data_IF_073963018095
#
_entry.id   IF_073963018095
#
_cell.length_a   1.000
_cell.length_b   1.000
_cell.length_c   1.000
_cell.angle_alpha   90.00
_cell.angle_beta   90.00
_cell.angle_gamma   90.00
#
_symmetry.space_group_name_H-M   'P 1'
#
loop_
_entity.id
_entity.type
_entity.pdbx_description
1 polymer ?
#
# COMPACT_ATOMS: atom_id res chain seq x y z
N UNK A 1 -1.35 -0.52 21.57
CA UNK A 1 -1.16 -0.01 20.31
C UNK A 1 -2.60 -0.64 19.67
N UNK A 2 -2.82 -2.08 19.87
CA UNK A 2 -4.28 -2.96 19.36
C UNK A 2 -5.37 -1.69 19.51
N UNK A 3 -5.60 -1.56 21.05
CA UNK A 3 -6.89 -0.83 21.65
C UNK A 3 -7.00 0.68 20.77
N UNK A 4 -5.65 0.84 20.59
CA UNK A 4 -5.74 2.52 20.06
C UNK A 4 -6.44 2.22 18.40
N UNK A 5 -5.91 1.40 17.66
CA UNK A 5 -6.12 1.17 16.40
C UNK A 5 -7.25 0.52 16.05
N UNK A 6 -8.15 0.21 17.31
CA UNK A 6 -9.69 -0.25 17.10
C UNK A 6 -10.71 0.50 17.70
N UNK A 7 -10.41 2.06 18.53
CA UNK A 7 -10.65 2.70 18.79
C UNK A 7 -10.92 4.18 17.67
N UNK A 8 -9.67 4.16 16.70
CA UNK A 8 -9.55 5.31 15.66
C UNK A 8 -10.58 4.52 14.44
N UNK A 9 -10.80 5.44 13.69
CA UNK A 9 -11.96 5.84 12.67
C UNK A 9 -10.57 5.21 11.04
N UNK A 10 -11.62 3.80 10.32
CA UNK A 10 -10.54 3.13 9.37
C UNK A 10 -9.97 4.51 8.77
N UNK A 11 -10.61 5.26 8.21
CA UNK A 11 -10.01 6.23 6.72
C UNK A 11 -8.47 7.34 7.74
N UNK A 12 -8.47 7.74 9.16
CA UNK A 12 -7.63 7.93 10.21
C UNK A 12 -6.60 6.74 9.83
N UNK A 13 -6.59 5.60 9.99
CA UNK A 13 -5.67 4.19 9.85
C UNK A 13 -4.92 4.67 8.90
N UNK A 14 -6.17 4.32 7.13
CA UNK A 14 -6.08 4.39 5.85
C UNK A 14 -4.36 5.79 5.51
N UNK A 15 -5.14 6.86 6.15
CA UNK A 15 -4.22 8.21 5.99
C UNK A 15 -2.94 8.09 6.03
N UNK A 16 -2.54 7.42 7.67
CA UNK A 16 -1.92 7.00 8.17
C UNK A 16 -0.45 5.98 7.73
N UNK A 17 -1.13 4.82 7.46
CA UNK A 17 -0.65 4.05 6.43
C UNK A 17 -0.30 4.53 5.10
N UNK A 18 -0.59 5.15 4.33
CA UNK A 18 -0.04 5.94 3.21
C UNK A 18 0.65 6.65 3.73
N UNK A 19 0.82 7.65 4.22
CA UNK A 19 1.81 8.30 4.72
C UNK A 19 3.54 7.34 5.26
N UNK A 20 3.04 6.21 5.83
CA UNK A 20 4.13 5.66 6.27
C UNK A 20 4.43 4.96 5.00
N UNK A 21 3.79 4.56 3.68
CA UNK A 21 4.05 3.64 3.01
C UNK A 21 4.82 4.41 2.19
N UNK A 22 4.24 5.85 1.66
CA UNK A 22 5.01 6.68 0.69
C UNK A 22 6.42 7.36 0.95
N UNK A 23 6.46 6.96 2.48
CA UNK A 23 8.11 7.64 3.05
C UNK A 23 8.92 6.26 2.34
N UNK A 24 8.60 4.93 2.06
CA UNK A 24 9.77 4.05 1.53
C UNK A 24 9.05 3.63 0.29
N UNK A 25 8.46 4.20 -0.07
CA UNK A 25 7.69 3.58 -1.81
C UNK A 25 9.04 4.44 -2.70
N UNK A 26 9.94 4.90 -2.50
CA UNK A 26 10.63 5.64 -3.71
C UNK A 26 11.92 4.22 -3.94
N UNK A 27 12.25 3.76 -3.15
CA UNK A 27 13.07 2.70 -2.71
C UNK A 27 12.48 1.23 -3.90
N UNK A 28 10.89 1.34 -3.94
CA UNK A 28 10.76 0.61 -5.30
C UNK A 28 10.99 1.01 -6.53
N UNK A 29 10.39 2.29 -6.63
CA UNK A 29 10.16 3.05 -7.63
C UNK A 29 11.75 3.05 -8.40
N UNK A 30 12.66 3.52 -7.70
CA UNK A 30 13.78 3.33 -8.34
C UNK A 30 14.69 2.38 -8.99
N UNK A 31 14.40 1.45 -8.56
CA UNK A 31 14.43 0.04 -8.38
C UNK A 31 13.92 -0.77 -9.86
N UNK A 32 12.67 -0.52 -10.29
CA UNK A 32 11.36 -0.69 -10.65
C UNK A 32 10.54 0.03 -11.33
N UNK A 33 11.01 0.97 -11.80
CA UNK A 33 10.29 2.67 -12.05
C UNK A 33 8.90 2.34 -13.48
N UNK A 34 9.25 1.32 -13.80
CA UNK A 34 8.08 0.75 -15.03
C UNK A 34 6.68 -0.10 -14.57
N UNK A 35 6.83 -0.43 -12.73
CA UNK A 35 5.66 -1.08 -12.48
C UNK A 35 5.19 -0.37 -11.25
N UNK A 36 3.78 0.26 -11.33
CA UNK A 36 3.36 1.24 -10.71
C UNK A 36 2.16 0.05 -9.69
N UNK A 37 2.33 -1.00 -9.86
CA UNK A 37 1.30 -1.67 -8.66
C UNK A 37 1.44 -1.50 -7.45
N UNK A 38 2.46 -1.02 -6.74
CA UNK A 38 2.67 -0.80 -5.39
C UNK A 38 2.15 1.13 -5.11
N UNK A 39 2.52 1.87 -6.04
CA UNK A 39 1.94 2.91 -6.22
C UNK A 39 0.38 3.05 -6.18
N UNK A 40 -0.30 1.79 -7.25
CA UNK A 40 -1.35 2.05 -7.24
C UNK A 40 -2.21 1.01 -5.96
N UNK A 41 -1.64 0.26 -5.33
CA UNK A 41 -1.81 0.23 -4.48
C UNK A 41 -2.48 1.46 -2.59
N UNK A 42 -1.53 2.31 -3.07
CA UNK A 42 -1.57 3.27 -1.95
C UNK A 42 -2.80 3.98 -2.73
N UNK A 43 -3.17 4.47 -4.05
CA UNK A 43 -3.62 5.91 -4.85
C UNK A 43 -5.41 4.87 -4.58
N UNK A 44 -5.48 3.33 -4.71
CA UNK A 44 -6.62 3.02 -4.51
C UNK A 44 -7.27 3.19 -2.57
N UNK A 45 -6.33 3.23 -1.83
CA UNK A 45 -6.54 3.53 -0.22
C UNK A 45 -6.69 4.84 -0.57
N UNK A 46 -6.30 5.54 -1.16
CA UNK A 46 -6.32 6.72 -0.95
C UNK A 46 -7.85 7.84 -1.28
N UNK A 47 -8.52 6.92 -2.52
CA UNK A 47 -9.58 7.01 -3.24
C UNK A 47 -10.73 6.70 -2.34
N UNK A 48 -10.43 5.62 -1.85
CA UNK A 48 -11.63 5.05 -0.78
C UNK A 48 -11.53 6.35 0.93
N UNK A 49 -10.20 6.80 0.88
CA UNK A 49 -10.28 7.70 2.44
C UNK A 49 -11.18 9.16 0.95
N UNK A 50 -11.01 8.98 0.13
CA UNK A 50 -11.57 10.66 -0.34
C UNK A 50 -13.62 10.60 -0.93
N UNK A 51 -13.64 9.30 -1.67
CA UNK A 51 -15.14 8.93 -2.24
C UNK A 51 -16.33 8.40 -0.81
N UNK A 52 -15.58 7.40 0.36
CA UNK A 52 -16.00 6.55 0.91
C UNK A 52 -16.38 5.09 0.31
N UNK A 53 -16.02 5.52 -1.17
CA UNK A 53 -16.41 3.68 -2.16
C UNK A 53 -16.07 2.89 -2.02
N UNK A 54 -16.49 1.88 -1.72
CA UNK A 54 -15.65 0.32 -0.97
C UNK A 54 -16.04 -0.52 -2.18
N UNK A 55 -15.13 -1.16 -2.88
CA UNK A 55 -15.22 -2.53 -3.15
C UNK A 55 -14.05 -2.98 -2.95
N UNK A 56 -14.21 -4.52 -2.82
CA UNK A 56 -13.75 -5.24 -1.94
C UNK A 56 -13.05 -6.07 -3.07
N UNK A 57 -13.23 -6.36 -4.28
CA UNK A 57 -12.65 -6.78 -5.26
C UNK A 57 -11.70 -5.72 -5.84
N UNK A 58 -11.73 -4.67 -6.04
CA UNK A 58 -10.82 -3.48 -6.32
C UNK A 58 -9.58 -3.20 -5.28
N UNK A 59 -10.17 -3.24 -3.99
CA UNK A 59 -9.17 -2.94 -3.05
C UNK A 59 -8.38 -4.12 -2.52
N UNK A 60 -8.69 -5.37 -2.71
CA UNK A 60 -8.40 -6.62 -3.03
C UNK A 60 -7.52 -6.73 -4.05
N UNK A 61 -7.90 -6.23 -5.20
CA UNK A 61 -6.97 -6.74 -6.35
C UNK A 61 -5.30 -5.91 -6.25
N UNK A 62 -6.15 -4.57 -5.49
CA UNK A 62 -4.51 -3.94 -5.40
C UNK A 62 -4.02 -4.06 -4.44
N UNK A 63 -4.05 -4.52 -3.38
CA UNK A 63 -3.65 -5.01 -2.40
C UNK A 63 -2.38 -6.22 -2.43
N UNK A 64 -3.33 -7.15 -2.94
CA UNK A 64 -2.65 -8.64 -4.04
C UNK A 64 -1.46 -7.92 -4.90
N UNK A 65 -1.86 -6.86 -5.92
CA UNK A 65 -0.99 -6.63 -6.96
C UNK A 65 0.33 -6.06 -6.11
N UNK A 66 0.44 -5.82 -5.34
CA UNK A 66 1.60 -5.16 -4.89
C UNK A 66 2.53 -5.82 -3.88
N UNK A 67 1.50 -6.88 -3.57
CA UNK A 67 2.16 -8.21 -2.62
C UNK A 67 3.01 -9.14 -4.12
N UNK A 68 2.50 -9.28 -5.18
CA UNK A 68 2.64 -10.14 -6.22
C UNK A 68 3.96 -9.09 -6.42
N UNK A 69 3.80 -7.83 -7.29
CA UNK A 69 5.47 -6.91 -7.48
C UNK A 69 6.39 -7.08 -6.26
N UNK A 70 5.87 -7.59 -4.84
CA UNK A 70 7.05 -7.10 -3.67
C UNK A 70 7.54 -9.56 -4.00
N UNK A 71 7.16 -10.25 -4.38
CA UNK A 71 7.53 -11.41 -4.36
C UNK A 71 8.48 -11.28 -5.88
N UNK A 72 8.03 -10.86 -6.74
CA UNK A 72 8.91 -10.57 -7.82
C UNK A 72 10.42 -9.90 -8.20
N UNK A 73 9.93 -9.07 -6.84
CA UNK A 73 11.67 -8.69 -6.47
C UNK A 73 13.05 -9.38 -6.27
N UNK A 74 12.48 -10.70 -5.84
CA UNK A 74 13.19 -11.86 -5.60
C UNK A 74 13.71 -12.02 -3.76
N UNK A 75 15.06 -11.54 -4.08
CA UNK A 75 15.41 -11.51 -2.61
C UNK A 75 15.04 -10.18 -1.47
N UNK A 76 15.45 -10.45 -0.06
CA UNK A 76 14.77 -9.46 0.63
C UNK A 76 15.95 -8.14 0.58
N UNK A 77 15.46 -7.17 0.11
CA UNK A 77 15.96 -5.49 0.05
C UNK A 77 14.48 -4.76 0.56
N UNK A 78 15.24 -3.44 0.38
CA UNK A 78 14.18 -2.34 0.63
C UNK A 78 12.68 -1.88 -0.43
N UNK A 79 13.09 -2.47 -1.43
CA UNK A 79 12.08 -2.37 -2.72
C UNK A 79 10.99 -3.89 -2.79
N UNK A 80 11.66 -4.48 -2.08
CA UNK A 80 10.77 -5.97 -1.66
C UNK A 80 9.79 -5.27 -0.21
N UNK A 81 10.34 -5.15 0.65
CA UNK A 81 9.53 -4.41 2.27
C UNK A 81 9.02 -3.23 1.88
N UNK A 82 9.12 -2.35 0.89
CA UNK A 82 8.47 -1.17 0.24
C UNK A 82 6.96 -1.62 -0.34
N UNK A 83 7.39 -2.47 -1.37
CA UNK A 83 6.03 -3.28 -1.97
C UNK A 83 4.92 -4.50 -0.87
N UNK A 84 5.89 -4.37 -0.03
CA UNK A 84 4.92 -5.00 1.05
C UNK A 84 4.25 -4.41 1.85
N UNK A 85 4.82 -3.05 2.16
CA UNK A 85 4.31 -2.04 2.97
C UNK A 85 2.83 -1.24 2.12
N UNK A 86 3.03 -1.22 0.47
CA UNK A 86 1.95 -1.00 0.00
C UNK A 86 0.61 -1.76 -0.12
N UNK A 87 0.87 -3.01 0.43
CA UNK A 87 -0.50 -3.86 -0.23
C UNK A 87 -0.85 -4.14 1.27
#
# INVERSE_FOLDING_TARGET
>A
MVKLVDETDKKTLAVWAIDCADRVLPFYEEDYPNDSRPRKALETLQEWVETGEFHMSVIRGASLSSHAAAREVGLDNSARSAARAAG
#
